data_IF_990713620992
#
_entry.id   IF_990713620992
#
_cell.length_a   1.000
_cell.length_b   1.000
_cell.length_c   1.000
_cell.angle_alpha   90.00
_cell.angle_beta   90.00
_cell.angle_gamma   90.00
#
_symmetry.space_group_name_H-M   'P 1'
#
loop_
_entity.id
_entity.type
_entity.pdbx_description
1 polymer ?
#
# COMPACT_ATOMS: atom_id res chain seq x y z
N UNK A 1 11.98 8.91 12.31
CA UNK A 1 11.99 8.44 10.80
C UNK A 1 10.75 8.77 10.42
N UNK A 2 10.12 9.62 9.35
CA UNK A 2 8.95 9.37 8.83
C UNK A 2 8.21 8.76 7.55
N UNK A 3 7.26 8.53 7.87
CA UNK A 3 7.09 6.80 6.73
C UNK A 3 6.15 7.73 6.14
N UNK A 4 5.87 8.19 4.85
CA UNK A 4 5.01 8.70 3.93
C UNK A 4 4.14 7.24 3.09
N UNK A 5 2.82 7.55 3.38
CA UNK A 5 2.43 6.35 2.96
C UNK A 5 1.16 6.69 1.77
N UNK A 6 2.05 6.02 0.83
CA UNK A 6 1.15 6.54 -1.04
C UNK A 6 -0.18 5.46 -1.29
N UNK A 7 -1.09 5.55 -1.92
CA UNK A 7 -1.64 4.25 -2.17
C UNK A 7 -2.35 4.28 -3.36
N UNK A 8 -2.10 3.32 -4.71
CA UNK A 8 -2.46 3.25 -5.98
C UNK A 8 -3.78 3.71 -5.82
N UNK A 9 -4.09 4.81 -6.91
CA UNK A 9 -5.34 4.99 -7.58
C UNK A 9 -6.35 4.05 -8.33
N UNK A 10 -5.48 2.98 -8.87
CA UNK A 10 -6.08 1.65 -9.09
C UNK A 10 -5.88 -0.01 -8.55
N UNK A 11 -6.83 -0.67 -8.41
CA UNK A 11 -6.64 -2.14 -8.54
C UNK A 11 -5.62 -2.86 -9.14
N UNK A 12 -4.78 -3.13 -8.93
CA UNK A 12 -4.24 -3.87 -9.75
C UNK A 12 -4.43 -5.30 -10.32
N UNK A 13 -4.46 -5.23 -11.58
CA UNK A 13 -5.11 -6.08 -12.64
C UNK A 13 -3.94 -7.19 -13.06
N UNK A 14 -4.75 -8.29 -13.45
CA UNK A 14 -4.05 -9.67 -14.23
C UNK A 14 -4.30 -9.94 -15.26
N UNK A 15 -3.67 -10.52 -16.23
CA UNK A 15 -3.71 -11.16 -17.71
C UNK A 15 -4.01 -12.57 -17.04
N UNK A 16 -4.43 -13.17 -18.47
CA UNK A 16 -5.20 -14.29 -18.45
C UNK A 16 -4.04 -15.11 -17.99
N UNK A 17 -2.65 -15.71 -17.92
CA UNK A 17 -1.83 -16.26 -17.39
C UNK A 17 -1.45 -15.83 -15.62
N UNK A 18 -2.36 -14.89 -15.56
CA UNK A 18 -2.29 -14.10 -13.92
C UNK A 18 -1.05 -13.29 -14.17
N UNK A 19 -0.53 -12.52 -14.61
CA UNK A 19 0.79 -12.01 -14.68
C UNK A 19 0.23 -10.66 -14.29
N UNK A 20 0.73 -9.78 -13.86
CA UNK A 20 0.61 -8.32 -13.51
C UNK A 20 0.21 -7.45 -14.97
N UNK A 21 -0.50 -6.58 -14.59
CA UNK A 21 -0.35 -5.58 -16.15
C UNK A 21 0.03 -4.60 -15.66
N UNK A 22 0.84 -4.17 -16.43
CA UNK A 22 1.96 -2.49 -16.04
C UNK A 22 1.19 -1.61 -15.43
N UNK A 23 1.98 -1.41 -14.23
CA UNK A 23 1.82 -0.46 -13.79
C UNK A 23 1.54 1.06 -13.88
N UNK A 24 0.24 1.56 -12.89
CA UNK A 24 0.35 3.27 -13.37
C UNK A 24 0.80 3.64 -12.33
N UNK A 25 1.53 4.85 -13.17
CA UNK A 25 2.08 6.35 -11.72
C UNK A 25 1.12 6.24 -11.58
N UNK A 26 0.41 6.32 -10.27
CA UNK A 26 -0.84 7.41 -10.21
C UNK A 26 -1.21 6.74 -8.79
N UNK A 27 -0.60 7.61 -7.71
CA UNK A 27 -0.36 7.59 -6.12
C UNK A 27 -0.64 8.39 -5.39
N UNK A 28 -1.51 8.41 -4.13
CA UNK A 28 -1.80 9.19 -3.63
C UNK A 28 -1.63 9.09 -1.79
N UNK A 29 -0.92 10.35 -1.37
CA UNK A 29 -0.48 10.19 -0.13
C UNK A 29 -1.81 10.34 0.75
N UNK A 30 -1.76 9.11 1.39
CA UNK A 30 -3.02 8.64 2.46
C UNK A 30 -2.86 8.54 3.76
N UNK A 31 -1.69 8.48 4.59
CA UNK A 31 -0.76 9.02 5.48
C UNK A 31 0.34 9.19 5.74
N UNK A 32 0.93 9.44 7.37
CA UNK A 32 2.18 9.47 7.40
C UNK A 32 2.18 8.85 9.16
N UNK A 33 3.19 8.11 8.90
CA UNK A 33 3.72 7.68 10.06
C UNK A 33 4.79 7.91 10.74
N UNK A 34 5.29 7.95 12.33
CA UNK A 34 6.54 8.10 12.94
C UNK A 34 6.73 6.76 13.57
N UNK A 35 8.16 6.41 13.60
CA UNK A 35 9.00 5.12 14.43
C UNK A 35 10.33 5.47 14.40
N UNK A 36 11.01 4.70 15.26
CA UNK A 36 12.65 4.40 14.68
C UNK A 36 12.82 4.12 13.17
N UNK A 37 12.47 2.78 13.16
CA UNK A 37 12.53 2.17 11.65
C UNK A 37 11.49 1.50 11.19
N UNK A 38 11.88 1.00 10.50
CA UNK A 38 10.72 0.18 9.51
C UNK A 38 10.07 -1.06 10.08
N UNK A 39 11.06 -1.76 10.97
CA UNK A 39 10.49 -2.66 11.46
C UNK A 39 9.42 -2.77 12.69
N UNK A 40 9.69 -1.11 13.65
CA UNK A 40 8.31 -0.59 14.48
C UNK A 40 7.42 0.11 13.56
N UNK A 41 7.85 0.53 12.32
CA UNK A 41 6.43 1.32 11.55
C UNK A 41 5.75 0.26 11.02
N UNK A 42 6.62 -1.13 10.93
CA UNK A 42 5.44 -2.67 9.76
C UNK A 42 3.92 -2.00 10.92
N UNK A 43 4.03 -2.59 12.33
CA UNK A 43 2.69 -2.37 12.41
C UNK A 43 1.20 -1.56 12.46
N UNK A 44 2.22 -0.20 12.56
CA UNK A 44 1.53 1.10 12.52
C UNK A 44 1.08 1.35 10.73
N UNK A 45 1.75 0.90 9.89
CA UNK A 45 2.01 1.26 8.51
C UNK A 45 0.58 0.13 8.13
N UNK A 46 0.75 -1.02 8.62
CA UNK A 46 -0.46 -2.21 8.22
C UNK A 46 -1.38 -1.65 8.79
N UNK A 47 -2.06 -0.73 9.99
CA UNK A 47 -3.09 -0.35 10.84
C UNK A 47 -3.41 0.16 9.69
N UNK A 48 -2.36 1.33 9.49
CA UNK A 48 -3.01 2.27 8.44
C UNK A 48 -3.64 2.21 7.12
N UNK A 49 -3.25 1.15 6.51
CA UNK A 49 -3.42 0.36 5.03
C UNK A 49 -5.32 -0.05 5.44
N UNK A 50 -5.51 -0.63 6.57
CA UNK A 50 -6.86 -1.25 7.07
C UNK A 50 -7.26 -0.07 7.38
N UNK A 51 -7.38 0.55 7.70
CA UNK A 51 -8.02 1.70 8.27
C UNK A 51 -8.60 2.32 6.96
N UNK A 52 -7.60 3.01 6.23
CA UNK A 52 -7.95 3.59 4.71
C UNK A 52 -8.82 2.68 4.20
N UNK A 53 -8.42 1.94 3.86
CA UNK A 53 -9.35 0.44 3.33
C UNK A 53 -10.46 0.09 3.42
N UNK A 54 -10.91 0.64 4.87
CA UNK A 54 -11.89 0.05 5.77
C UNK A 54 -13.00 1.35 5.56
N UNK A 55 -12.35 2.43 5.26
CA UNK A 55 -13.22 3.78 5.59
C UNK A 55 -13.35 4.44 4.17
N UNK A 56 -12.66 3.57 3.05
CA UNK A 56 -12.94 3.63 1.89
C UNK A 56 -14.58 3.62 0.86
N UNK A 57 -15.32 4.08 0.63
CA UNK A 57 -16.84 3.84 0.65
C UNK A 57 -16.89 2.63 -0.57
N UNK A 58 -16.20 2.56 -1.44
CA UNK A 58 -16.31 1.13 -2.41
C UNK A 58 -15.83 -0.42 -1.70
N UNK A 59 -15.07 -0.23 -0.48
CA UNK A 59 -15.05 -0.88 -0.17
C UNK A 59 -15.18 -1.06 1.30
N UNK A 60 -16.68 -0.48 1.84
CA UNK A 60 -16.96 -0.11 3.47
C UNK A 60 -17.23 -1.81 3.80
N UNK A 61 -18.04 -2.53 3.33
CA UNK A 61 -18.22 -3.97 3.96
C UNK A 61 -17.26 -5.03 3.03
N UNK A 62 -16.27 -4.69 2.89
CA UNK A 62 -15.30 -5.91 2.98
C UNK A 62 -14.31 -6.11 4.26
N UNK A 63 -14.18 -7.15 4.19
CA UNK A 63 -12.91 -7.29 5.03
C UNK A 63 -11.61 -6.94 4.70
N UNK A 64 -10.67 -6.07 4.74
CA UNK A 64 -9.26 -6.06 4.51
C UNK A 64 -8.23 -6.51 5.29
N UNK A 65 -6.95 -6.72 5.01
CA UNK A 65 -5.93 -6.81 5.04
C UNK A 65 -4.46 -5.97 4.58
N UNK A 66 -3.56 -6.33 5.14
CA UNK A 66 -2.35 -5.76 4.50
C UNK A 66 -0.96 -6.83 4.44
N UNK A 67 -0.02 -6.64 3.93
CA UNK A 67 1.35 -7.49 4.50
C UNK A 67 1.94 -6.48 5.20
N UNK A 68 3.04 -6.69 5.31
CA UNK A 68 4.04 -5.73 5.99
C UNK A 68 4.67 -5.45 4.91
N UNK A 69 5.45 -3.88 4.86
CA UNK A 69 6.39 -3.80 3.96
C UNK A 69 7.23 -4.32 3.42
N UNK A 70 8.05 -4.06 2.48
CA UNK A 70 8.85 -5.19 1.66
C UNK A 70 9.87 -4.41 1.07
N UNK A 71 10.92 -4.57 0.66
CA UNK A 71 11.87 -3.21 -0.06
C UNK A 71 11.35 -3.25 -1.26
N UNK A 72 11.09 -1.86 -1.77
CA UNK A 72 10.75 -1.49 -2.92
C UNK A 72 12.25 -1.80 -3.96
N UNK A 73 11.37 -3.26 -4.82
CA UNK A 73 12.38 -3.93 -5.85
C UNK A 73 12.42 -3.41 -7.38
N UNK A 74 11.09 -2.50 -7.88
CA UNK A 74 11.06 -2.25 -9.30
C UNK A 74 10.98 -0.64 -9.34
N UNK A 75 11.22 -0.73 -10.75
CA UNK A 75 12.36 0.08 -11.29
C UNK A 75 10.91 1.80 -11.81
N UNK A 76 10.39 1.79 -11.02
CA UNK A 76 9.09 2.81 -11.22
C UNK A 76 9.43 4.03 -10.79
N UNK A 77 10.41 4.30 -9.85
CA UNK A 77 11.44 5.01 -9.11
C UNK A 77 12.36 5.12 -8.23
N UNK A 78 13.31 5.56 -7.90
CA UNK A 78 14.07 5.88 -6.99
C UNK A 78 13.27 6.36 -6.12
N UNK A 79 12.39 7.17 -5.95
CA UNK A 79 11.36 7.86 -5.07
C UNK A 79 11.16 6.77 -3.76
N UNK A 80 10.62 5.77 -4.16
CA UNK A 80 10.07 4.95 -2.66
C UNK A 80 11.13 4.27 -2.48
N UNK A 81 11.09 3.96 -0.84
CA UNK A 81 12.13 2.66 -0.18
C UNK A 81 11.73 0.81 0.12
N UNK A 82 9.73 1.20 0.40
CA UNK A 82 9.32 0.02 0.35
C UNK A 82 8.15 0.37 -0.23
N UNK A 83 7.34 -1.34 -0.77
CA UNK A 83 6.13 -1.39 -0.83
C UNK A 83 5.27 -2.11 -0.09
N UNK A 84 3.99 -2.14 -0.14
CA UNK A 84 3.05 -3.04 0.61
C UNK A 84 1.95 -3.21 -0.46
N UNK A 85 1.20 -4.22 -0.39
CA UNK A 85 0.00 -5.13 -0.67
C UNK A 85 -1.34 -4.54 0.69
N UNK A 86 -2.38 -3.76 -0.06
CA UNK A 86 -3.46 -3.97 0.40
C UNK A 86 -4.46 -4.93 0.02
N UNK A 87 -5.35 -5.66 0.95
CA UNK A 87 -6.09 -6.57 0.51
C UNK A 87 -7.66 -6.48 0.64
N UNK A 88 -8.34 -6.77 -0.02
CA UNK A 88 -9.64 -6.39 0.13
C UNK A 88 -10.32 -7.54 -0.38
N UNK A 89 -11.52 -7.97 0.36
CA UNK A 89 -12.22 -9.61 0.16
C UNK A 89 -13.58 -9.20 0.28
N UNK A 90 -13.87 -8.99 -1.15
CA UNK A 90 -15.49 -8.44 -1.66
C UNK A 90 -16.31 -9.76 -1.16
N UNK A 91 -17.64 -10.08 -0.48
CA UNK A 91 -18.59 -10.76 -0.19
C UNK A 91 -18.89 -11.58 -1.35
N UNK A 92 -18.38 -13.17 -1.38
CA UNK A 92 -18.68 -13.30 -2.84
C UNK A 92 -18.68 -13.20 -4.00
N UNK A 93 -17.23 -12.23 -4.04
CA UNK A 93 -16.59 -12.22 -5.41
C UNK A 93 -15.27 -13.91 -5.34
N UNK A 94 -14.67 -14.28 -6.93
CA UNK A 94 -14.38 -15.38 -7.07
C UNK A 94 -12.62 -14.88 -6.59
N UNK A 95 -12.35 -13.65 -6.83
CA UNK A 95 -11.05 -13.30 -6.08
C UNK A 95 -11.31 -12.27 -5.29
N UNK A 96 -9.53 -11.95 -4.61
CA UNK A 96 -9.53 -11.03 -3.67
C UNK A 96 -9.11 -9.28 -4.89
N UNK A 97 -9.23 -7.79 -4.12
CA UNK A 97 -8.81 -7.15 -5.16
C UNK A 97 -7.56 -6.67 -4.10
N UNK A 98 -6.20 -6.13 -5.03
CA UNK A 98 -5.22 -6.25 -4.67
C UNK A 98 -4.89 -4.90 -4.71
N UNK A 99 -4.15 -3.94 -3.85
CA UNK A 99 -4.12 -2.41 -3.80
C UNK A 99 -2.42 -2.25 -3.37
N UNK A 100 -1.99 -1.66 -4.43
CA UNK A 100 -0.44 -1.59 -4.21
C UNK A 100 -0.58 0.08 -3.21
N UNK A 101 0.23 -0.34 -2.38
CA UNK A 101 1.22 0.79 -2.04
C UNK A 101 2.55 1.20 -1.45
N UNK A 102 2.84 2.45 -1.67
CA UNK A 102 4.41 2.82 -1.61
C UNK A 102 4.68 3.36 -0.56
N UNK A 103 6.01 3.66 -0.09
CA UNK A 103 6.14 3.70 1.13
C UNK A 103 7.31 4.69 1.21
N UNK A 104 7.32 6.42 1.13
CA UNK A 104 8.82 6.88 1.49
C UNK A 104 9.48 7.14 2.80
N UNK A 105 10.14 6.92 3.27
CA UNK A 105 11.23 6.79 4.45
C UNK A 105 11.76 8.32 4.27
N UNK A 106 11.91 9.02 5.35
CA UNK A 106 12.35 10.38 5.04
C UNK A 106 13.08 10.77 6.49
N UNK A 107 14.23 11.19 6.89
CA UNK A 107 14.83 11.60 8.18
C UNK A 107 14.30 12.82 8.20
N UNK A 108 13.96 13.19 9.66
CA UNK A 108 13.07 14.22 10.22
C UNK A 108 14.47 15.51 10.44
N UNK A 109 15.31 14.97 9.74
CA UNK A 109 16.33 15.95 10.07
C UNK A 109 16.08 17.62 8.33
N UNK A 110 15.53 16.82 7.39
CA UNK A 110 15.23 17.55 6.12
C UNK A 110 14.02 18.28 6.02
N UNK A 111 14.00 19.10 7.03
CA UNK A 111 12.78 20.45 6.62
C UNK A 111 13.06 21.50 6.49
#
# INVERSE_FOLDING_TARGET
>A
MKYKLYRAQYEMQFDENGEPLEWEDAFELVGVEYAQDVDRATPILIKAVIDELSTTPKYANCEVAAFAPDLYTQELSDEYDYEMMGIVYPPNADHNILIPFLIKEEDESQE
#
